data_IF_414642213166
#
_entry.id   IF_414642213166
#
_cell.length_a   1.000
_cell.length_b   1.000
_cell.length_c   1.000
_cell.angle_alpha   90.00
_cell.angle_beta   90.00
_cell.angle_gamma   90.00
#
_symmetry.space_group_name_H-M   'P 1'
#
loop_
_entity.id
_entity.type
_entity.pdbx_description
1 polymer ?
#
# COMPACT_ATOMS: atom_id res chain seq x y z
N UNK A 1 -4.57 3.96 -18.77
CA UNK A 1 -5.16 5.20 -17.66
C UNK A 1 -4.07 6.36 -18.75
N UNK A 2 -5.31 7.95 -18.89
CA UNK A 2 -4.58 8.87 -19.39
C UNK A 2 -3.97 9.38 -18.30
N UNK A 3 -3.31 10.41 -18.53
CA UNK A 3 -2.15 11.24 -17.58
C UNK A 3 -3.31 11.94 -16.61
N UNK A 4 -4.17 12.25 -16.76
CA UNK A 4 -5.02 13.19 -15.37
C UNK A 4 -6.07 11.50 -14.22
N UNK A 5 -5.73 10.19 -14.69
CA UNK A 5 -6.33 9.40 -14.08
C UNK A 5 -5.50 8.68 -13.03
N UNK A 6 -6.07 9.08 -11.66
CA UNK A 6 -5.13 9.54 -10.40
C UNK A 6 -5.55 7.74 -9.65
N UNK A 7 -4.48 6.45 -9.57
CA UNK A 7 -5.18 5.34 -9.16
C UNK A 7 -4.93 5.09 -7.73
N UNK A 8 -5.84 4.74 -7.05
CA UNK A 8 -5.90 4.66 -5.51
C UNK A 8 -6.21 3.24 -4.69
N UNK A 9 -5.40 3.51 -3.41
CA UNK A 9 -5.14 2.44 -2.97
C UNK A 9 -6.20 2.25 -2.31
N UNK A 10 -6.90 1.35 -2.22
CA UNK A 10 -8.16 0.51 -1.73
C UNK A 10 -7.87 -0.25 -0.25
N UNK A 11 -7.16 -0.33 0.35
CA UNK A 11 -6.70 -0.75 1.80
C UNK A 11 -7.26 0.00 2.97
N UNK A 12 -7.68 0.72 2.55
CA UNK A 12 -8.22 1.91 3.46
C UNK A 12 -8.98 2.88 2.94
N UNK A 13 -10.62 2.76 3.28
CA UNK A 13 -11.56 3.57 2.84
C UNK A 13 -12.53 3.75 3.80
N UNK A 14 -13.25 5.40 3.21
CA UNK A 14 -14.40 5.69 4.25
C UNK A 14 -15.64 5.58 2.98
N UNK A 15 -16.68 4.64 3.23
CA UNK A 15 -17.59 4.81 2.21
C UNK A 15 -18.64 5.24 2.50
N UNK A 16 -19.24 5.91 1.79
CA UNK A 16 -20.90 6.78 1.85
C UNK A 16 -21.84 5.34 1.53
N UNK A 17 -21.98 4.81 2.68
CA UNK A 17 -22.86 3.28 2.26
C UNK A 17 -24.13 3.81 2.00
N UNK A 18 -25.17 4.71 2.11
CA UNK A 18 -26.33 5.55 1.30
C UNK A 18 -26.21 5.50 0.06
N UNK A 19 -25.31 6.59 -0.53
CA UNK A 19 -24.77 6.06 -1.62
C UNK A 19 -24.53 5.25 -2.52
N UNK A 20 -23.91 3.92 -1.45
CA UNK A 20 -23.11 2.85 -2.49
C UNK A 20 -24.58 2.31 -2.71
N UNK A 21 -25.54 2.19 -1.56
CA UNK A 21 -26.85 1.37 -2.23
C UNK A 21 -27.28 2.16 -3.04
N UNK A 22 -28.04 2.91 -2.99
CA UNK A 22 -28.57 3.92 -3.93
C UNK A 22 -28.12 3.83 -5.46
N UNK A 23 -26.88 3.82 -5.57
CA UNK A 23 -26.22 3.74 -6.99
C UNK A 23 -25.88 2.58 -7.33
N UNK A 24 -26.23 1.45 -6.01
CA UNK A 24 -26.04 0.48 -6.49
C UNK A 24 -24.79 -0.11 -7.36
N UNK A 25 -23.90 0.25 -6.04
CA UNK A 25 -22.35 0.04 -6.74
C UNK A 25 -21.84 -1.42 -6.85
N UNK A 26 -22.35 -2.32 -6.13
CA UNK A 26 -21.77 -3.69 -5.74
C UNK A 26 -22.12 -4.32 -6.93
N UNK A 27 -23.15 -3.81 -7.44
CA UNK A 27 -23.87 -4.54 -9.13
C UNK A 27 -22.64 -4.39 -9.90
N UNK A 28 -22.54 -3.04 -10.28
CA UNK A 28 -21.43 -2.28 -11.43
C UNK A 28 -20.35 -2.63 -10.83
N UNK A 29 -20.19 -3.33 -9.66
CA UNK A 29 -18.32 -4.24 -9.34
C UNK A 29 -18.66 -5.23 -10.04
N UNK A 30 -20.19 -5.78 -9.65
CA UNK A 30 -19.91 -7.52 -10.51
C UNK A 30 -19.76 -7.68 -12.08
N UNK A 31 -20.39 -6.78 -12.37
CA UNK A 31 -20.94 -6.67 -13.69
C UNK A 31 -19.36 -6.38 -14.24
N UNK A 32 -18.41 -5.12 -14.19
CA UNK A 32 -17.21 -5.08 -14.72
C UNK A 32 -16.33 -5.99 -14.65
N UNK A 33 -16.21 -6.98 -13.48
CA UNK A 33 -15.35 -7.97 -12.81
C UNK A 33 -15.96 -9.16 -14.19
N UNK A 34 -17.51 -9.47 -14.25
CA UNK A 34 -17.69 -10.80 -15.27
C UNK A 34 -17.51 -9.94 -16.90
N UNK A 35 -17.34 -8.51 -17.48
CA UNK A 35 -17.20 -8.24 -18.56
C UNK A 35 -15.40 -8.24 -18.65
N UNK A 36 -14.28 -8.14 -17.38
CA UNK A 36 -13.18 -8.21 -17.39
C UNK A 36 -12.96 -9.92 -17.58
N UNK A 37 -13.73 -10.76 -17.68
CA UNK A 37 -13.65 -12.48 -17.43
C UNK A 37 -12.85 -12.24 -16.14
N UNK A 38 -12.82 -11.74 -14.96
CA UNK A 38 -12.03 -12.17 -13.63
C UNK A 38 -10.87 -11.68 -13.76
N UNK A 39 -10.27 -11.15 -15.01
CA UNK A 39 -8.73 -10.79 -15.65
C UNK A 39 -8.55 -9.47 -14.95
N UNK A 40 -8.02 -8.81 -14.10
CA UNK A 40 -7.76 -7.81 -13.48
C UNK A 40 -6.87 -7.70 -12.60
N UNK A 41 -5.82 -6.74 -12.56
CA UNK A 41 -4.48 -6.78 -12.09
C UNK A 41 -4.27 -6.76 -10.71
N UNK A 42 -5.34 -5.86 -9.80
CA UNK A 42 -5.70 -5.98 -8.41
C UNK A 42 -6.89 -5.82 -8.12
N UNK A 43 -7.28 -6.83 -8.68
CA UNK A 43 -8.90 -7.38 -8.79
C UNK A 43 -9.95 -6.06 -8.18
N UNK A 44 -10.25 -6.27 -6.84
CA UNK A 44 -11.03 -5.06 -5.90
C UNK A 44 -10.47 -3.90 -6.20
N UNK A 45 -9.13 -3.31 -6.26
CA UNK A 45 -8.72 -2.12 -6.54
C UNK A 45 -8.90 -1.60 -7.93
N UNK A 46 -8.57 -2.47 -9.10
CA UNK A 46 -9.16 -2.00 -10.15
C UNK A 46 -10.81 -2.00 -10.53
N UNK A 47 -11.39 -2.59 -9.97
CA UNK A 47 -12.41 -2.56 -9.48
C UNK A 47 -13.13 -1.26 -9.62
N UNK A 48 -13.03 -1.07 -8.06
CA UNK A 48 -13.28 0.47 -7.48
C UNK A 48 -12.50 1.88 -7.92
N UNK A 49 -11.59 1.77 -8.95
CA UNK A 49 -10.45 2.44 -9.23
C UNK A 49 -11.74 2.51 -10.77
N UNK A 50 -12.03 2.31 -11.51
CA UNK A 50 -13.13 1.96 -12.85
C UNK A 50 -14.32 2.76 -12.25
N UNK A 51 -15.01 1.98 -11.35
CA UNK A 51 -16.47 2.20 -11.04
C UNK A 51 -16.65 3.39 -10.48
N UNK A 52 -15.50 3.88 -9.22
CA UNK A 52 -15.56 5.06 -8.97
C UNK A 52 -15.23 6.69 -9.55
N UNK A 53 -14.32 6.16 -10.47
CA UNK A 53 -13.79 7.02 -11.28
C UNK A 53 -14.32 8.66 -11.01
N UNK A 54 -13.50 9.63 -10.84
CA UNK A 54 -14.30 10.78 -10.80
C UNK A 54 -15.05 11.43 -9.31
N UNK A 55 -15.54 10.06 -8.26
CA UNK A 55 -16.14 10.14 -7.10
C UNK A 55 -15.27 9.82 -6.04
N UNK A 56 -13.73 9.53 -5.91
CA UNK A 56 -13.08 9.40 -5.29
C UNK A 56 -12.77 10.96 -4.80
N UNK A 57 -12.57 10.93 -3.23
CA UNK A 57 -11.64 11.30 -2.84
C UNK A 57 -10.56 11.11 -2.07
N UNK A 58 -9.54 11.75 -2.19
CA UNK A 58 -8.04 11.38 -1.48
C UNK A 58 -8.15 11.55 0.18
N UNK A 59 -7.84 10.88 0.88
CA UNK A 59 -7.49 10.73 2.03
C UNK A 59 -5.84 11.10 2.47
N UNK A 60 -5.86 11.84 3.81
CA UNK A 60 -3.87 11.56 3.79
C UNK A 60 -3.49 10.72 4.03
N UNK A 61 -2.01 10.51 3.79
CA UNK A 61 -1.32 9.39 3.75
C UNK A 61 -1.25 8.65 5.32
N UNK A 62 -1.35 9.54 6.16
CA UNK A 62 -1.39 9.76 7.74
C UNK A 62 -2.56 8.14 7.84
N UNK A 63 -3.71 7.97 7.09
CA UNK A 63 -4.79 7.29 7.18
C UNK A 63 -4.49 5.81 6.34
N UNK A 64 -3.51 5.89 5.47
CA UNK A 64 -3.16 4.93 4.95
C UNK A 64 -1.51 4.70 4.66
N UNK A 65 -1.02 4.41 5.53
CA UNK A 65 0.28 4.54 5.94
C UNK A 65 1.16 3.59 5.83
N UNK A 66 1.73 3.68 3.91
CA UNK A 66 2.24 2.57 3.72
C UNK A 66 4.18 2.21 4.11
N UNK A 67 4.30 1.13 5.38
CA UNK A 67 5.97 0.71 5.52
C UNK A 67 6.53 1.11 5.16
N UNK A 68 6.41 1.00 3.85
CA UNK A 68 7.59 0.63 2.66
C UNK A 68 8.54 2.37 2.55
N UNK A 69 7.58 3.02 2.80
CA UNK A 69 8.06 5.03 2.89
C UNK A 69 9.29 4.69 3.70
N UNK A 70 8.73 4.29 5.01
CA UNK A 70 10.15 4.21 6.05
C UNK A 70 11.49 4.17 5.03
N UNK A 71 11.87 3.43 4.17
CA UNK A 71 13.32 3.30 3.64
C UNK A 71 12.90 4.80 2.21
N UNK A 72 12.44 5.21 2.16
CA UNK A 72 12.37 6.00 1.18
C UNK A 72 12.46 7.48 1.30
N UNK A 73 13.78 8.43 0.74
CA UNK A 73 13.67 9.65 1.49
C UNK A 73 12.61 10.29 0.28
N UNK A 74 12.38 11.55 0.97
CA UNK A 74 10.97 12.50 0.63
C UNK A 74 11.43 12.81 -1.53
N UNK A 75 12.84 13.17 -1.30
CA UNK A 75 13.09 13.77 -3.38
C UNK A 75 13.04 12.41 -3.99
N UNK A 76 12.82 11.00 -4.24
CA UNK A 76 12.65 10.22 -3.94
C UNK A 76 11.48 9.90 -4.53
N UNK A 77 10.44 10.14 -3.35
CA UNK A 77 9.10 9.70 -3.58
C UNK A 77 8.52 10.82 -4.82
N UNK A 78 8.97 12.24 -4.35
CA UNK A 78 8.98 12.65 -5.35
C UNK A 78 9.32 12.60 -6.75
N UNK A 79 9.77 12.09 -7.28
CA UNK A 79 10.55 12.01 -8.47
C UNK A 79 9.87 11.20 -8.74
N UNK A 80 8.57 10.17 -8.24
CA UNK A 80 7.90 9.80 -9.23
C UNK A 80 6.35 9.51 -9.68
N UNK A 81 6.48 10.30 -7.77
CA UNK A 81 4.80 10.97 -7.93
C UNK A 81 4.65 12.17 -7.28
N UNK A 82 5.46 13.37 -7.98
CA UNK A 82 5.51 14.74 -7.39
C UNK A 82 4.02 15.80 -6.85
N UNK A 83 2.91 15.22 -7.40
CA UNK A 83 1.70 15.87 -7.06
C UNK A 83 1.18 14.74 -5.71
N UNK A 84 1.47 13.79 -5.72
CA UNK A 84 0.42 12.52 -5.20
C UNK A 84 1.06 12.72 -3.50
N UNK A 85 2.74 12.32 -3.58
CA UNK A 85 3.21 12.45 -2.12
C UNK A 85 3.70 13.61 -1.52
N UNK A 86 2.57 14.15 -0.23
CA UNK A 86 3.41 15.43 0.63
C UNK A 86 4.05 16.94 -0.32
N UNK A 87 3.48 17.28 -0.31
CA UNK A 87 3.83 19.09 -0.95
C UNK A 87 5.06 19.56 -0.24
N UNK A 88 4.74 18.88 1.05
CA UNK A 88 6.21 19.66 1.67
C UNK A 88 6.92 19.01 2.85
N UNK A 89 8.05 19.20 3.36
CA UNK A 89 8.78 18.22 3.84
C UNK A 89 7.78 18.40 5.05
N UNK A 90 7.93 19.18 5.52
CA UNK A 90 7.27 19.09 7.04
C UNK A 90 5.76 17.98 6.88
N UNK A 91 5.22 17.79 5.59
CA UNK A 91 4.03 17.28 5.54
C UNK A 91 4.39 15.36 5.55
N UNK A 92 5.69 15.49 4.92
CA UNK A 92 6.41 14.37 4.70
C UNK A 92 6.50 13.57 6.23
N UNK A 93 7.42 14.60 6.69
CA UNK A 93 7.71 14.22 8.76
C UNK A 93 6.51 13.01 9.18
N UNK A 94 5.81 14.57 8.90
CA UNK A 94 4.60 14.49 10.22
C UNK A 94 3.89 12.60 9.83
N UNK A 95 3.26 12.57 8.19
CA UNK A 95 3.20 11.42 7.43
C UNK A 95 3.92 10.35 8.22
N UNK A 96 5.36 9.79 8.60
CA UNK A 96 6.27 8.76 9.14
C UNK A 96 6.13 9.43 10.17
N UNK A 97 6.52 10.36 11.52
CA UNK A 97 6.33 10.06 12.29
C UNK A 97 4.84 9.89 13.26
N UNK A 98 3.88 10.12 12.68
CA UNK A 98 2.40 9.77 13.07
C UNK A 98 1.31 9.47 12.52
N UNK A 99 1.68 7.84 12.11
CA UNK A 99 0.86 7.79 11.05
C UNK A 99 -0.54 7.00 11.86
N UNK A 100 -1.66 7.52 11.06
CA UNK A 100 -2.80 7.20 12.10
C UNK A 100 -3.18 5.26 11.81
N UNK A 101 -2.87 5.57 10.66
CA UNK A 101 -3.61 3.88 10.31
C UNK A 101 -2.14 3.22 9.14
N UNK A 102 -1.41 2.09 9.98
CA UNK A 102 -0.45 1.50 9.10
C UNK A 102 -1.19 0.51 8.41
N UNK A 103 -1.05 0.41 7.00
CA UNK A 103 -1.20 -0.62 6.02
C UNK A 103 -0.16 -1.22 5.62
N UNK A 104 -0.19 -2.22 6.53
CA UNK A 104 0.84 -3.82 6.31
C UNK A 104 0.73 -4.30 4.33
N UNK A 105 1.43 -3.53 3.49
CA UNK A 105 1.83 -3.87 2.27
C UNK A 105 2.78 -5.10 1.80
N UNK A 106 2.91 -5.67 0.59
CA UNK A 106 3.50 -6.44 0.34
C UNK A 106 4.35 -7.74 0.90
N UNK A 107 5.35 -7.93 0.87
CA UNK A 107 5.88 -9.36 1.79
C UNK A 107 6.36 -8.94 3.15
N UNK A 108 7.23 -7.87 3.65
CA UNK A 108 7.16 -7.63 5.14
C UNK A 108 5.96 -6.98 5.56
N UNK A 109 5.21 -8.15 6.04
CA UNK A 109 3.80 -8.56 6.54
C UNK A 109 4.78 -8.66 8.34
N UNK A 110 3.99 -8.02 9.48
CA UNK A 110 4.50 -8.16 11.14
C UNK A 110 3.92 -10.07 11.12
N UNK A 111 2.71 -10.65 10.51
CA UNK A 111 2.26 -11.71 11.15
C UNK A 111 3.19 -12.64 10.52
N UNK A 112 4.31 -12.32 9.27
CA UNK A 112 5.26 -13.46 9.10
C UNK A 112 6.46 -13.65 9.72
N UNK A 113 6.79 -14.78 9.91
CA UNK A 113 8.07 -15.00 10.58
C UNK A 113 9.62 -14.43 10.21
N UNK A 114 10.31 -13.99 11.16
CA UNK A 114 11.69 -13.33 10.41
C UNK A 114 11.48 -11.64 9.46
N UNK A 115 10.34 -11.43 9.71
CA UNK A 115 10.02 -10.04 8.91
C UNK A 115 10.47 -8.99 10.24
N UNK A 116 11.43 -7.86 8.98
CA UNK A 116 12.23 -6.66 9.94
C UNK A 116 11.40 -5.46 9.58
N UNK A 117 9.88 -5.63 9.89
CA UNK A 117 8.97 -4.16 9.79
C UNK A 117 9.85 -3.13 10.55
N UNK A 118 9.49 -2.09 10.28
CA UNK A 118 9.95 -0.87 11.50
C UNK A 118 8.64 -0.89 12.52
N UNK A 119 7.71 -1.22 11.88
CA UNK A 119 5.80 -1.32 12.36
C UNK A 119 5.79 -2.60 13.07
N UNK A 120 6.50 -3.73 13.20
CA UNK A 120 6.29 -4.74 13.82
C UNK A 120 5.80 -4.99 15.40
N UNK A 121 6.12 -3.95 16.43
CA UNK A 121 5.82 -3.81 17.70
C UNK A 121 4.65 -3.12 17.42
N UNK A 122 3.98 -2.03 16.64
CA UNK A 122 2.64 -2.05 16.90
C UNK A 122 1.58 -2.99 16.38
N UNK A 123 2.32 -3.75 15.35
CA UNK A 123 1.50 -4.53 14.95
C UNK A 123 0.86 -6.00 16.38
N UNK A 124 2.15 -6.21 17.26
CA UNK A 124 2.31 -7.24 18.01
C UNK A 124 1.46 -6.48 19.59
N UNK A 125 1.11 -5.07 19.75
CA UNK A 125 0.63 -4.53 20.68
C UNK A 125 -0.88 -4.82 20.22
N UNK A 126 -1.54 -4.42 19.34
CA UNK A 126 -2.69 -4.95 18.98
C UNK A 126 -3.22 -6.57 18.80
N UNK A 127 -2.35 -7.27 18.21
CA UNK A 127 -2.30 -8.79 18.07
C UNK A 127 -2.44 -9.40 19.81
N UNK A 128 -1.78 -9.03 20.26
CA UNK A 128 -2.12 -9.04 21.41
C UNK A 128 -3.08 -9.12 22.80
N UNK A 129 -3.64 -7.49 22.31
CA UNK A 129 -5.03 -6.96 22.96
C UNK A 129 -6.41 -8.24 22.08
N UNK A 130 -5.97 -8.82 21.53
CA UNK A 130 -7.27 -9.12 20.70
C UNK A 130 -7.29 -10.84 20.43
N UNK A 131 -8.23 -11.83 20.16
CA UNK A 131 -8.87 -12.88 20.10
C UNK A 131 -7.70 -13.54 19.35
N UNK A 132 -6.97 -13.34 18.84
CA UNK A 132 -5.86 -13.53 17.96
C UNK A 132 -4.60 -13.69 18.46
N UNK A 133 -4.24 -13.24 19.65
CA UNK A 133 -3.14 -13.19 20.47
C UNK A 133 -2.30 -14.25 20.44
N UNK A 134 -2.98 -15.65 20.53
CA UNK A 134 -2.21 -17.00 20.45
C UNK A 134 -2.29 -17.17 19.05
N UNK A 135 -2.58 -17.20 18.02
CA UNK A 135 -2.14 -17.21 16.64
C UNK A 135 -0.57 -17.30 15.67
N UNK A 136 -0.39 -18.38 15.16
CA UNK A 136 1.15 -18.77 14.71
C UNK A 136 1.57 -17.81 13.90
N UNK A 137 2.72 -17.34 13.65
CA UNK A 137 3.50 -16.68 12.72
C UNK A 137 3.27 -17.41 11.54
N UNK A 138 3.17 -17.05 10.09
CA UNK A 138 3.47 -17.65 8.75
C UNK A 138 4.82 -18.28 8.74
N UNK A 139 5.47 -18.93 8.21
CA UNK A 139 6.72 -19.24 8.38
C UNK A 139 6.97 -19.38 6.81
N UNK A 140 8.18 -19.51 6.41
CA UNK A 140 8.79 -20.21 4.92
C UNK A 140 9.23 -19.06 4.06
N UNK A 141 9.47 -18.12 4.68
CA UNK A 141 9.73 -17.06 3.88
C UNK A 141 10.82 -15.92 4.36
N UNK A 142 11.75 -16.86 5.63
CA UNK A 142 12.80 -16.23 6.31
C UNK A 142 13.86 -15.78 5.40
N UNK A 143 13.96 -16.27 4.38
CA UNK A 143 15.45 -16.25 3.23
C UNK A 143 14.90 -15.05 2.46
N UNK A 144 13.90 -15.14 1.71
CA UNK A 144 12.86 -13.92 1.21
C UNK A 144 13.27 -12.71 1.62
N UNK A 145 12.79 -12.39 2.79
CA UNK A 145 12.05 -11.56 3.74
C UNK A 145 13.54 -10.94 4.36
N UNK A 146 15.06 -11.68 4.39
CA UNK A 146 16.42 -11.19 4.81
C UNK A 146 16.88 -10.52 3.52
N UNK A 147 16.68 -11.22 2.44
CA UNK A 147 17.15 -10.68 0.93
C UNK A 147 16.27 -8.96 0.79
N UNK A 148 15.02 -9.01 1.54
CA UNK A 148 14.34 -7.95 1.78
C UNK A 148 14.92 -6.82 2.11
N UNK A 149 15.30 -6.83 3.66
CA UNK A 149 16.49 -6.85 4.49
C UNK A 149 17.30 -5.89 4.02
N UNK A 150 17.56 -6.59 3.53
CA UNK A 150 19.12 -6.12 2.67
C UNK A 150 19.08 -4.96 1.44
N UNK A 151 18.01 -5.15 0.69
CA UNK A 151 17.19 -3.84 -0.38
C UNK A 151 16.82 -3.19 0.21
N UNK A 152 16.13 -3.07 1.51
CA UNK A 152 15.79 -2.10 2.15
C UNK A 152 16.60 -1.31 2.88
N UNK A 153 17.57 -1.64 3.26
CA UNK A 153 18.75 -1.14 3.42
C UNK A 153 19.69 -0.30 2.40
N UNK A 154 20.00 -0.86 1.69
CA UNK A 154 20.21 -0.09 0.78
C UNK A 154 19.13 0.86 0.05
N UNK A 155 18.11 0.79 0.09
CA UNK A 155 16.79 1.83 -0.83
C UNK A 155 17.40 3.11 0.39
N UNK A 156 17.58 3.37 1.66
CA UNK A 156 17.66 4.48 2.50
C UNK A 156 19.13 5.05 2.23
N UNK A 157 19.91 4.23 1.38
CA UNK A 157 21.40 5.06 1.03
C UNK A 157 21.45 5.39 -0.15
N UNK A 158 20.94 4.73 -1.24
CA UNK A 158 21.13 4.55 -3.16
C UNK A 158 19.38 4.09 -3.49
N UNK A 159 18.63 4.78 -2.90
CA UNK A 159 17.35 4.52 -4.04
C UNK A 159 16.74 4.04 -4.78
N UNK A 160 17.68 4.72 -6.21
CA UNK A 160 17.45 4.55 -7.53
C UNK A 160 18.22 3.33 -7.93
N UNK A 161 19.10 2.28 -6.85
CA UNK A 161 19.55 1.46 -6.97
C UNK A 161 18.07 0.24 -6.69
N UNK A 162 17.44 0.40 -5.78
CA UNK A 162 15.91 -0.64 -5.97
C UNK A 162 15.23 -0.18 -7.15
N UNK A 163 15.02 0.78 -7.65
CA UNK A 163 14.52 0.49 -9.51
C UNK A 163 15.25 0.26 -10.28
N UNK A 164 16.22 0.60 -10.29
CA UNK A 164 16.89 -0.85 -11.43
C UNK A 164 16.93 -1.90 -11.35
N UNK A 165 17.56 -1.98 -9.87
CA UNK A 165 16.65 -3.84 -9.53
C UNK A 165 15.69 -4.10 -9.75
N UNK A 166 14.64 -3.40 -9.30
CA UNK A 166 12.90 -4.12 -9.78
C UNK A 166 12.79 -4.22 -11.32
N UNK A 167 13.39 -3.10 -12.06
CA UNK A 167 13.00 -3.45 -13.18
C UNK A 167 14.16 -4.58 -14.07
N UNK A 168 14.87 -4.86 -13.73
CA UNK A 168 15.50 -5.99 -13.93
C UNK A 168 15.23 -7.15 -13.72
N UNK A 169 14.72 -7.94 -12.50
CA UNK A 169 14.27 -8.58 -12.28
C UNK A 169 12.68 -8.73 -12.38
N UNK A 170 11.89 -8.16 -13.56
CA UNK A 170 10.82 -7.84 -13.97
C UNK A 170 9.35 -7.40 -13.49
N UNK A 171 9.97 -7.03 -11.83
CA UNK A 171 8.91 -6.32 -10.86
C UNK A 171 8.89 -4.90 -11.13
N UNK A 172 7.80 -4.86 -11.67
CA UNK A 172 7.04 -3.78 -12.35
C UNK A 172 6.55 -2.67 -11.14
N UNK A 173 6.95 -1.70 -10.30
CA UNK A 173 6.16 -0.92 -9.63
C UNK A 173 5.21 -0.18 -10.75
N UNK A 174 4.51 -0.59 -10.35
CA UNK A 174 3.10 0.50 -11.23
C UNK A 174 2.99 1.67 -11.03
N UNK A 175 3.20 2.45 -11.72
CA UNK A 175 3.26 4.14 -11.74
C UNK A 175 2.01 4.56 -10.93
#
# INVERSE_FOLDING_TARGET
>A
LGVDDTYFNCGVMLINLAYWREKRISEQFLQYFVERNGKLLYNDQDILNHCCKGKIQKLSHTYNYNPALYYFPRYFIRSYQPEYYCKTAAEYTAIRQKPVLIHFMGEERPWVHGNYSPYRKEYEKYKNNSPWKDMPLVYGKEKVLFCYHILNGITKVFPWFRKWFTQLIGIYYYQ
#
